data_IF_210775195469
#
_entry.id   IF_210775195469
#
_cell.length_a   1.000
_cell.length_b   1.000
_cell.length_c   1.000
_cell.angle_alpha   90.00
_cell.angle_beta   90.00
_cell.angle_gamma   90.00
#
_symmetry.space_group_name_H-M   'P 1'
#
loop_
_entity.id
_entity.type
_entity.pdbx_description
1 polymer ?
#
# COMPACT_ATOMS: atom_id res chain seq x y z
N UNK A 1 15.13 -4.58 15.71
CA UNK A 1 14.54 -3.94 16.23
C UNK A 1 12.87 -3.13 15.13
N UNK A 2 11.38 -3.44 15.87
CA UNK A 2 10.41 -2.62 14.75
C UNK A 2 10.29 -1.85 15.12
N UNK A 3 9.83 -1.07 14.36
CA UNK A 3 9.35 0.79 14.72
C UNK A 3 8.30 0.57 13.87
N UNK A 4 7.13 1.18 14.39
CA UNK A 4 6.13 2.06 13.18
C UNK A 4 6.31 3.23 12.94
N UNK A 5 6.25 4.34 12.01
CA UNK A 5 6.30 5.65 11.80
C UNK A 5 5.11 5.88 11.09
N UNK A 6 4.49 6.82 11.90
CA UNK A 6 2.80 7.19 11.28
C UNK A 6 3.16 8.20 10.15
N UNK A 7 2.31 8.45 8.98
CA UNK A 7 2.32 9.53 8.46
C UNK A 7 4.21 9.91 8.03
N UNK A 8 4.15 8.80 7.55
CA UNK A 8 6.36 9.15 7.02
C UNK A 8 6.03 9.82 5.80
N UNK A 9 7.07 11.07 5.25
CA UNK A 9 6.90 11.21 4.31
C UNK A 9 7.97 10.81 3.23
N UNK A 10 7.35 10.93 2.08
CA UNK A 10 8.35 10.30 1.00
C UNK A 10 8.21 11.76 -0.09
N UNK A 11 8.68 11.72 -1.22
CA UNK A 11 8.46 12.23 -2.50
C UNK A 11 7.64 11.66 -3.79
N UNK A 12 6.27 12.14 -3.89
CA UNK A 12 5.74 11.53 -4.86
C UNK A 12 5.64 11.60 -6.15
N UNK A 13 5.59 11.16 -7.20
CA UNK A 13 6.08 10.90 -8.48
C UNK A 13 5.43 12.06 -9.02
N UNK A 14 5.29 13.09 -8.55
CA UNK A 14 4.59 14.80 -8.97
C UNK A 14 5.64 15.46 -8.57
N UNK A 15 7.01 15.15 -7.74
CA UNK A 15 8.03 15.90 -7.51
C UNK A 15 7.81 16.55 -5.70
N UNK A 16 6.49 16.52 -5.47
CA UNK A 16 5.87 17.35 -4.09
C UNK A 16 6.24 16.45 -3.24
N UNK A 17 6.03 16.60 -2.09
CA UNK A 17 5.88 16.36 -0.39
C UNK A 17 4.90 15.46 -0.15
N UNK A 18 4.89 14.27 0.10
CA UNK A 18 3.48 13.41 0.29
C UNK A 18 3.44 12.60 1.33
N UNK A 19 2.87 11.91 2.14
CA UNK A 19 3.04 10.92 3.93
C UNK A 19 2.09 10.18 2.92
N UNK A 20 2.78 8.96 3.28
CA UNK A 20 2.43 7.59 3.50
C UNK A 20 1.46 7.23 5.03
N UNK A 21 0.40 6.59 4.82
CA UNK A 21 0.37 6.30 6.41
C UNK A 21 1.18 5.79 7.26
N UNK A 22 1.58 4.61 6.90
CA UNK A 22 2.81 3.99 7.60
C UNK A 22 3.76 3.52 7.18
N UNK A 23 5.05 3.55 8.02
CA UNK A 23 6.20 3.12 7.44
C UNK A 23 6.49 2.15 8.25
N UNK A 24 6.52 0.72 8.60
CA UNK A 24 7.57 -0.40 9.17
C UNK A 24 8.66 -0.59 9.03
N UNK A 25 9.50 -0.27 9.53
CA UNK A 25 10.73 -0.83 9.85
C UNK A 25 11.25 -2.25 10.95
N UNK A 26 11.36 -3.41 9.98
CA UNK A 26 10.96 -4.39 10.59
C UNK A 26 12.75 -5.80 9.85
N UNK A 27 13.30 -5.96 10.39
CA UNK A 27 14.25 -6.74 10.72
C UNK A 27 15.19 -6.36 9.21
N UNK A 28 15.33 -4.93 9.05
CA UNK A 28 16.28 -4.51 7.89
C UNK A 28 15.32 -4.23 6.64
N UNK A 29 13.87 -4.51 7.03
CA UNK A 29 13.01 -3.98 5.79
C UNK A 29 12.47 -2.94 6.09
N UNK A 30 12.26 -2.20 5.11
CA UNK A 30 11.28 -0.70 5.09
C UNK A 30 9.59 -1.50 4.27
N UNK A 31 9.13 -1.30 4.76
CA UNK A 31 7.72 -1.51 4.37
C UNK A 31 6.51 -0.47 4.50
N UNK A 32 6.51 -0.07 3.37
CA UNK A 32 5.64 1.17 3.04
C UNK A 32 3.82 0.44 3.50
N UNK A 33 3.03 1.23 4.11
CA UNK A 33 1.78 0.90 4.15
C UNK A 33 1.00 2.09 4.11
N UNK A 34 -0.12 1.94 2.96
CA UNK A 34 -1.56 2.81 2.60
C UNK A 34 -2.35 2.36 2.58
N UNK A 35 -3.63 2.70 3.66
CA UNK A 35 -4.88 2.55 3.13
C UNK A 35 -5.67 3.24 2.28
N UNK A 36 -6.49 2.65 1.67
CA UNK A 36 -7.54 3.56 0.62
C UNK A 36 -8.86 2.70 1.45
N UNK A 37 -10.00 3.58 1.54
CA UNK A 37 -11.25 3.40 2.33
C UNK A 37 -12.47 3.78 1.07
N UNK A 38 -12.85 2.90 0.56
CA UNK A 38 -14.79 3.51 -0.12
C UNK A 38 -16.04 2.52 0.11
N UNK A 39 -16.32 3.14 1.20
CA UNK A 39 -17.81 2.44 1.89
C UNK A 39 -18.55 2.49 0.76
N UNK A 40 -18.90 3.54 -0.07
CA UNK A 40 -20.17 4.28 -1.17
C UNK A 40 -19.42 4.16 -2.70
N UNK A 41 -19.80 3.82 -3.97
CA UNK A 41 -19.18 4.32 -4.96
C UNK A 41 -19.24 5.60 -5.05
N UNK A 42 -18.09 6.06 -5.61
CA UNK A 42 -17.33 7.39 -5.90
C UNK A 42 -15.64 7.34 -6.55
N UNK A 43 -15.22 8.91 -6.80
CA UNK A 43 -13.76 8.84 -7.13
C UNK A 43 -12.98 8.21 -6.30
N UNK A 44 -12.75 7.64 -5.52
CA UNK A 44 -11.64 6.92 -4.77
C UNK A 44 -10.96 5.89 -5.85
N UNK A 45 -11.69 5.05 -6.54
CA UNK A 45 -11.02 4.21 -7.02
C UNK A 45 -10.00 4.90 -8.29
N UNK A 46 -10.09 6.34 -8.46
CA UNK A 46 -9.92 6.91 -9.78
C UNK A 46 -7.92 6.90 -9.02
N UNK A 47 -7.76 7.05 -8.04
CA UNK A 47 -6.71 7.14 -7.16
C UNK A 47 -5.74 5.75 -7.36
N UNK A 48 -6.41 4.49 -7.47
CA UNK A 48 -5.34 3.68 -7.28
C UNK A 48 -4.40 3.88 -8.16
N UNK A 49 -4.46 4.32 -9.54
CA UNK A 49 -3.24 4.50 -10.06
C UNK A 49 -2.04 5.74 -9.69
N UNK A 50 -2.88 6.37 -9.44
CA UNK A 50 -1.67 7.18 -8.49
C UNK A 50 -1.07 6.65 -7.35
N UNK A 51 -1.84 5.70 -6.31
CA UNK A 51 -0.86 4.69 -5.42
C UNK A 51 -0.07 3.97 -5.92
N UNK A 52 -0.29 3.54 -7.26
CA UNK A 52 0.79 2.16 -7.76
C UNK A 52 1.78 2.90 -8.10
N UNK A 53 1.83 3.91 -9.01
CA UNK A 53 2.69 4.82 -9.62
C UNK A 53 4.03 5.21 -8.51
N UNK A 54 3.07 5.64 -7.33
CA UNK A 54 4.16 6.21 -6.27
C UNK A 54 4.30 4.84 -5.39
N UNK A 55 3.79 3.47 -5.32
CA UNK A 55 4.41 2.44 -5.29
C UNK A 55 5.99 1.76 -5.94
N UNK A 56 5.73 1.81 -7.46
CA UNK A 56 7.13 1.71 -8.42
C UNK A 56 7.69 2.87 -7.84
N UNK A 57 7.91 3.85 -7.81
CA UNK A 57 8.96 4.75 -7.05
C UNK A 57 9.86 4.46 -6.00
N UNK A 58 8.90 4.15 -5.30
CA UNK A 58 9.25 3.33 -3.76
C UNK A 58 9.98 1.91 -3.68
N UNK A 59 9.65 1.36 -4.84
CA UNK A 59 10.35 0.26 -4.64
C UNK A 59 11.63 -0.17 -5.78
N UNK A 60 11.56 0.87 -6.66
CA UNK A 60 12.92 1.55 -6.84
C UNK A 60 14.18 1.64 -5.85
N UNK A 61 13.71 1.89 -4.72
CA UNK A 61 14.93 2.51 -3.66
C UNK A 61 14.95 1.50 -3.04
N UNK A 62 14.26 -0.36 -3.20
CA UNK A 62 14.36 -1.16 -2.62
C UNK A 62 13.91 -1.08 -1.29
N UNK A 63 12.19 -0.65 -1.33
CA UNK A 63 11.24 -0.49 -0.28
C UNK A 63 10.31 -1.82 -0.85
N UNK A 64 9.44 -2.63 -0.04
CA UNK A 64 8.38 -2.64 0.43
C UNK A 64 7.16 -2.28 0.19
N UNK A 65 6.09 -2.63 -0.53
CA UNK A 65 4.64 -1.71 -0.71
C UNK A 65 3.49 -2.57 -0.08
N UNK A 66 2.68 -2.20 0.30
CA UNK A 66 1.08 -2.78 0.74
C UNK A 66 0.57 -1.55 0.67
N UNK A 67 -0.72 -2.58 0.07
CA UNK A 67 -1.67 -1.27 -0.49
C UNK A 67 -3.61 -2.27 0.44
N UNK A 68 -3.45 -1.64 1.41
CA UNK A 68 -5.49 -2.09 1.54
C UNK A 68 -5.93 -1.28 1.18
N UNK A 69 -7.00 -2.16 0.94
CA UNK A 69 -8.23 -1.68 0.16
C UNK A 69 -9.22 -2.06 0.99
N UNK A 70 -10.06 -1.27 1.97
CA UNK A 70 -11.36 -1.47 2.92
C UNK A 70 -12.44 -1.03 1.84
N UNK A 71 -13.66 -1.64 2.03
CA UNK A 71 -15.35 -1.00 1.83
C UNK A 71 -15.66 -2.11 0.60
N UNK A 72 -16.92 -1.24 0.28
CA UNK A 72 -17.70 -2.24 -0.56
C UNK A 72 -18.02 -1.04 -1.74
N UNK A 73 -17.46 0.00 -2.01
CA UNK A 73 -18.34 1.19 -2.90
C UNK A 73 -17.19 1.14 -4.24
N UNK A 74 -15.92 -0.01 -4.26
CA UNK A 74 -15.34 0.10 -4.90
C UNK A 74 -15.46 -0.52 -6.64
N UNK A 75 -15.26 0.44 -7.31
CA UNK A 75 -15.94 -0.61 -8.69
C UNK A 75 -14.94 -1.78 -9.00
N UNK A 76 -15.69 -2.69 -9.52
CA UNK A 76 -14.90 -4.19 -9.55
C UNK A 76 -13.78 -4.31 -10.26
N UNK A 77 -13.56 -4.13 -11.53
CA UNK A 77 -12.99 -2.89 -12.70
C UNK A 77 -11.47 -2.68 -11.99
N UNK A 78 -11.67 -1.66 -10.93
CA UNK A 78 -10.85 -1.11 -10.37
C UNK A 78 -9.96 -1.83 -9.36
N UNK A 79 -10.95 -2.86 -8.46
CA UNK A 79 -10.02 -3.95 -7.95
C UNK A 79 -9.02 -5.06 -8.70
N UNK A 80 -10.21 -5.18 -9.43
CA UNK A 80 -9.12 -6.50 -10.57
C UNK A 80 -8.07 -5.81 -11.15
N UNK A 81 -8.22 -4.58 -11.60
CA UNK A 81 -7.11 -3.69 -11.84
C UNK A 81 -5.93 -3.96 -11.10
N UNK A 82 -6.26 -3.07 -9.60
CA UNK A 82 -4.86 -2.87 -8.40
C UNK A 82 -4.26 -4.50 -8.15
N UNK A 83 -5.11 -5.35 -7.94
CA UNK A 83 -4.52 -6.76 -7.86
C UNK A 83 -3.89 -7.60 -8.84
N UNK A 84 -4.11 -7.27 -10.19
CA UNK A 84 -2.86 -7.49 -11.66
C UNK A 84 -2.13 -7.10 -11.41
N UNK A 85 -1.98 -5.89 -11.21
CA UNK A 85 -0.39 -5.00 -11.03
C UNK A 85 0.20 -5.10 -9.72
N UNK A 86 -0.19 -5.63 -8.54
CA UNK A 86 0.64 -6.15 -7.56
C UNK A 86 0.93 -7.54 -7.92
N UNK A 87 0.04 -8.79 -8.90
CA UNK A 87 0.71 -9.97 -8.94
C UNK A 87 1.59 -9.57 -9.81
N UNK A 88 1.88 -8.69 -10.71
CA UNK A 88 2.84 -8.14 -11.39
C UNK A 88 4.15 -7.91 -11.24
N UNK A 89 3.99 -7.10 -10.08
CA UNK A 89 4.75 -6.12 -9.34
C UNK A 89 5.59 -6.49 -8.28
N UNK A 90 6.71 -7.14 -8.47
CA UNK A 90 7.31 -7.58 -7.21
C UNK A 90 7.61 -6.71 -5.80
N UNK A 91 7.18 -7.28 -4.58
CA UNK A 91 7.46 -6.47 -3.12
C UNK A 91 6.16 -5.91 -3.32
N UNK A 92 4.94 -5.64 -3.93
CA UNK A 92 3.89 -4.67 -3.69
C UNK A 92 2.66 -6.05 -3.72
N UNK A 93 1.91 -5.26 -2.65
CA UNK A 93 0.93 -6.53 -2.30
C UNK A 93 0.05 -5.92 -2.01
N UNK A 94 -1.18 -6.41 -2.41
CA UNK A 94 -2.64 -5.71 -2.04
C UNK A 94 -3.50 -6.72 -1.42
N UNK A 95 -4.07 -6.27 -0.14
CA UNK A 95 -5.06 -6.51 0.86
C UNK A 95 -6.26 -6.16 1.13
N UNK A 96 -7.00 -7.36 1.45
CA UNK A 96 -8.48 -6.67 2.60
C UNK A 96 -7.70 -6.77 3.67
N UNK A 97 -8.44 -6.02 4.62
CA UNK A 97 -8.12 -6.09 6.33
C UNK A 97 -7.60 -7.23 6.33
N UNK A 98 -8.83 -8.70 6.62
CA UNK A 98 -8.94 -10.07 7.43
C UNK A 98 -7.39 -10.52 6.57
N UNK A 99 -7.47 -10.16 5.82
CA UNK A 99 -5.54 -10.60 4.77
C UNK A 99 -4.17 -9.75 5.51
N UNK A 100 -4.40 -8.53 5.78
CA UNK A 100 -3.75 -7.79 6.23
C UNK A 100 -3.34 -8.58 7.83
N UNK A 101 -4.19 -8.40 8.30
CA UNK A 101 -4.39 -9.07 10.02
C UNK A 101 -2.66 -10.10 9.75
N UNK A 102 -3.87 -11.12 9.43
CA UNK A 102 -3.16 -12.62 9.12
C UNK A 102 -1.38 -12.12 8.60
N UNK A 103 -1.51 -11.49 7.81
CA UNK A 103 0.05 -11.56 7.01
C UNK A 103 0.96 -10.57 8.00
N UNK A 104 0.23 -9.28 8.72
CA UNK A 104 1.73 -8.56 9.65
C UNK A 104 1.54 -9.48 10.75
N UNK A 105 0.78 -10.17 11.35
CA UNK A 105 0.74 -11.09 12.60
C UNK A 105 2.24 -12.20 11.88
N UNK A 106 1.98 -13.16 10.81
CA UNK A 106 3.32 -13.84 10.01
C UNK A 106 4.14 -13.24 10.07
N UNK A 107 4.38 -11.97 9.58
CA UNK A 107 5.60 -11.29 9.66
C UNK A 107 6.43 -10.85 10.87
N UNK A 108 5.49 -10.52 12.32
CA UNK A 108 6.41 -9.88 13.59
C UNK A 108 6.18 -11.33 14.79
N UNK A 109 5.85 -12.57 14.22
CA UNK A 109 5.64 -13.06 15.39
C UNK A 109 7.10 -13.74 15.85
N UNK A 110 8.09 -13.06 15.65
CA UNK A 110 9.35 -13.85 15.89
C UNK A 110 10.66 -12.33 16.24
#
# INVERSE_FOLDING_TARGET
MTAVIKNAPYVSIYGHRARIEFLLLHQGRQILIEVKRQRSPGSTDEKLPYVYENALANLALGREFVLIVEGEGWRPGAITWIKTKAAETKNFTVFHPPQFYQWIDAQIAH
#
